data_IF_711972862081
#
_entry.id   IF_711972862081
#
_cell.length_a   1.000
_cell.length_b   1.000
_cell.length_c   1.000
_cell.angle_alpha   90.00
_cell.angle_beta   90.00
_cell.angle_gamma   90.00
#
_symmetry.space_group_name_H-M   'P 1'
#
loop_
_entity.id
_entity.type
_entity.pdbx_description
1 polymer ?
#
# COMPACT_ATOMS: atom_id res chain seq x y z
N UNK A 1 11.70 19.22 -8.30
CA UNK A 1 13.39 17.72 -8.14
C UNK A 1 13.23 16.64 -8.58
N UNK A 2 14.06 15.52 -8.28
CA UNK A 2 14.67 14.24 -8.41
C UNK A 2 13.43 13.08 -7.41
N UNK A 3 12.82 13.56 -6.21
CA UNK A 3 12.49 13.36 -5.12
C UNK A 3 10.86 13.27 -5.81
N UNK A 4 10.40 14.50 -6.17
CA UNK A 4 8.87 14.91 -7.16
C UNK A 4 8.66 14.34 -8.37
N UNK A 5 9.99 13.94 -8.95
CA UNK A 5 9.51 12.84 -10.20
C UNK A 5 9.47 11.21 -9.87
N UNK A 6 10.40 10.94 -8.99
CA UNK A 6 9.92 9.71 -8.13
C UNK A 6 8.89 9.57 -7.30
N UNK A 7 8.66 10.68 -6.55
CA UNK A 7 7.01 10.40 -5.48
C UNK A 7 5.43 10.45 -6.84
N UNK A 8 6.06 10.89 -8.09
CA UNK A 8 4.77 10.78 -9.55
C UNK A 8 4.52 8.89 -9.69
N UNK A 9 5.80 8.16 -9.36
CA UNK A 9 6.10 6.31 -9.63
C UNK A 9 5.31 5.76 -8.29
N UNK A 10 6.26 5.96 -7.27
CA UNK A 10 6.28 5.18 -6.62
C UNK A 10 6.53 6.03 -5.25
N UNK A 11 6.11 5.47 -3.90
CA UNK A 11 6.13 5.65 -2.81
C UNK A 11 7.64 5.39 -2.24
N UNK A 12 7.49 6.30 -0.90
CA UNK A 12 9.18 6.75 -0.09
C UNK A 12 8.54 6.98 0.96
N UNK A 13 9.07 6.89 1.77
CA UNK A 13 9.08 7.12 3.69
C UNK A 13 9.55 8.77 3.98
N UNK A 14 8.22 8.93 4.55
CA UNK A 14 8.64 10.27 5.12
C UNK A 14 10.53 10.74 6.02
N UNK A 15 10.32 9.28 6.98
CA UNK A 15 11.13 9.15 7.62
C UNK A 15 11.68 7.79 7.34
N UNK A 16 12.75 7.46 6.52
CA UNK A 16 13.31 6.30 6.52
C UNK A 16 13.82 4.86 7.54
N UNK A 17 12.88 5.05 8.38
CA UNK A 17 13.14 3.84 9.51
C UNK A 17 12.24 2.44 8.71
N UNK A 18 13.23 1.48 8.49
CA UNK A 18 12.40 0.54 7.60
C UNK A 18 11.58 -0.49 8.40
N UNK A 19 11.85 -0.76 9.57
CA UNK A 19 10.79 -1.46 10.48
C UNK A 19 9.25 -0.95 10.81
N UNK A 20 9.21 0.42 10.91
CA UNK A 20 8.11 1.01 11.05
C UNK A 20 7.71 1.37 9.56
N UNK A 21 8.71 1.64 8.79
CA UNK A 21 7.55 1.54 7.67
C UNK A 21 7.05 0.29 7.28
N UNK A 22 7.58 -1.15 7.66
CA UNK A 22 6.59 -2.11 7.35
C UNK A 22 5.49 -2.11 8.14
N UNK A 23 5.95 -1.21 9.65
CA UNK A 23 4.72 -1.77 10.29
C UNK A 23 3.31 -1.21 9.69
N UNK A 24 3.70 0.43 9.37
CA UNK A 24 2.48 1.20 8.76
C UNK A 24 1.91 0.54 7.65
N UNK A 25 2.57 0.15 6.41
CA UNK A 25 2.57 -0.80 5.04
C UNK A 25 1.33 -1.79 5.14
N UNK A 26 1.74 -2.86 6.83
CA UNK A 26 1.65 -3.70 6.59
C UNK A 26 0.00 -3.38 7.63
N UNK A 27 0.00 -2.28 8.55
CA UNK A 27 -1.39 -1.93 9.01
C UNK A 27 -2.48 -1.40 7.92
N UNK A 28 -1.82 -0.89 6.99
CA UNK A 28 -2.96 -0.31 6.01
C UNK A 28 -3.27 -1.26 5.39
N UNK A 29 -2.60 -2.38 4.80
CA UNK A 29 -2.85 -3.21 4.10
C UNK A 29 -3.78 -4.14 4.68
N UNK A 30 -3.29 -4.59 5.75
CA UNK A 30 -4.19 -4.82 6.81
C UNK A 30 -6.00 -4.54 6.95
N UNK A 31 -6.02 -3.23 6.90
CA UNK A 31 -7.14 -2.52 6.89
C UNK A 31 -7.76 -2.65 5.69
N UNK A 32 -6.95 -2.43 4.74
CA UNK A 32 -7.98 -2.47 3.38
C UNK A 32 -8.50 -4.42 2.63
N UNK A 33 -7.80 -5.95 3.34
CA UNK A 33 -8.16 -6.52 2.99
C UNK A 33 -9.22 -7.04 4.11
N UNK A 34 -8.92 -6.43 5.25
CA UNK A 34 -10.17 -6.85 6.59
C UNK A 34 -11.29 -6.45 5.87
N UNK A 35 -11.52 -4.71 4.84
CA UNK A 35 -12.97 -4.46 4.40
C UNK A 35 -13.03 -5.03 3.35
N UNK A 36 -12.26 -5.48 2.78
CA UNK A 36 -12.53 -6.56 1.25
C UNK A 36 -13.44 -7.79 1.82
N UNK A 37 -12.69 -8.33 3.11
CA UNK A 37 -12.86 -9.69 3.47
C UNK A 37 -14.33 -9.88 3.83
N UNK A 38 -14.13 -8.81 4.84
CA UNK A 38 -15.70 -8.74 5.70
C UNK A 38 -17.27 -7.95 5.01
N UNK A 39 -16.73 -7.51 3.90
CA UNK A 39 -17.62 -6.66 3.12
C UNK A 39 -18.31 -7.57 1.90
N UNK A 40 -17.35 -8.62 1.68
CA UNK A 40 -17.99 -9.83 0.64
C UNK A 40 -19.00 -10.21 0.35
N UNK A 41 -19.91 -10.35 1.98
CA UNK A 41 -20.90 -10.79 2.25
C UNK A 41 -22.02 -9.88 2.18
N UNK A 42 -21.92 -8.77 2.39
CA UNK A 42 -22.53 -7.43 2.40
C UNK A 42 -23.31 -6.71 1.49
N UNK A 43 -24.68 -7.05 1.36
CA UNK A 43 -25.80 -6.69 0.17
C UNK A 43 -25.60 -5.32 0.12
N UNK A 44 -24.83 -4.67 -0.05
CA UNK A 44 -24.92 -2.93 -0.44
C UNK A 44 -25.12 -2.78 -1.60
N UNK A 45 -25.00 -3.48 -2.36
CA UNK A 45 -24.57 -3.34 -3.89
C UNK A 45 -22.99 -1.98 -4.01
N UNK A 46 -22.00 -1.55 -3.35
CA UNK A 46 -21.21 -0.66 -3.13
C UNK A 46 -20.64 -0.87 -3.57
N UNK A 47 -19.69 -2.30 -3.80
CA UNK A 47 -18.89 -3.05 -4.13
C UNK A 47 -17.13 -2.30 -4.19
N UNK A 48 -16.84 -1.73 -5.26
CA UNK A 48 -15.57 -1.23 -5.30
C UNK A 48 -15.65 -0.26 -5.46
N UNK A 49 -16.84 0.75 -5.19
CA UNK A 49 -16.98 2.19 -5.02
C UNK A 49 -16.50 2.35 -2.96
N UNK A 50 -16.87 1.16 -2.23
CA UNK A 50 -16.57 1.01 -0.76
C UNK A 50 -15.36 0.67 -0.79
N UNK A 51 -14.52 0.30 -1.86
CA UNK A 51 -13.33 -0.33 -1.81
C UNK A 51 -12.16 0.77 -1.52
N UNK A 52 -12.81 1.52 -2.55
CA UNK A 52 -12.29 2.82 -3.49
C UNK A 52 -12.57 3.77 -1.96
N UNK A 53 -13.42 3.78 -1.51
CA UNK A 53 -13.32 5.26 -0.09
C UNK A 53 -12.41 4.47 1.22
N UNK A 54 -12.20 3.28 1.29
CA UNK A 54 -11.47 2.60 2.28
C UNK A 54 -10.24 2.84 1.98
N UNK A 55 -9.66 2.71 0.59
CA UNK A 55 -8.20 3.31 0.08
C UNK A 55 -7.82 4.95 0.59
N UNK A 56 -8.89 5.63 0.25
CA UNK A 56 -9.12 6.65 0.79
C UNK A 56 -9.32 7.18 2.17
N UNK A 57 -9.47 6.63 2.61
CA UNK A 57 -9.88 6.93 4.39
C UNK A 57 -7.74 6.27 4.98
N UNK A 58 -7.47 4.94 4.16
CA UNK A 58 -5.93 4.57 4.58
C UNK A 58 -5.18 5.82 4.43
N UNK A 59 -5.35 6.46 2.96
CA UNK A 59 -4.53 7.46 2.89
C UNK A 59 -4.52 8.95 3.41
N UNK A 60 -5.33 9.40 3.66
CA UNK A 60 -5.79 10.42 4.78
C UNK A 60 -5.14 10.00 6.06
N UNK A 61 -5.18 9.14 6.89
CA UNK A 61 -4.42 8.31 8.08
C UNK A 61 -3.17 7.89 7.91
N UNK A 62 -3.11 7.24 6.96
CA UNK A 62 -1.83 6.49 7.06
C UNK A 62 -0.56 6.61 6.02
N UNK A 63 -0.99 7.71 5.33
CA UNK A 63 -0.36 8.31 3.90
C UNK A 63 0.87 8.80 4.73
N UNK A 64 0.74 9.53 5.45
CA UNK A 64 2.06 10.96 6.00
C UNK A 64 3.25 9.85 5.89
N UNK A 65 3.47 8.66 6.88
CA UNK A 65 4.80 8.17 6.66
C UNK A 65 5.14 7.48 6.04
N UNK A 66 4.49 7.09 4.84
CA UNK A 66 5.10 5.75 3.67
C UNK A 66 4.41 5.95 2.17
N UNK A 67 3.60 7.09 2.35
CA UNK A 67 2.77 7.00 0.95
C UNK A 67 1.73 6.36 0.37
N UNK A 68 1.40 5.37 1.61
CA UNK A 68 0.19 4.23 1.59
C UNK A 68 0.45 3.53 0.44
N UNK A 69 1.54 2.79 0.18
CA UNK A 69 1.82 1.85 -1.04
C UNK A 69 0.67 0.63 -1.19
N UNK A 70 0.66 0.09 0.03
CA UNK A 70 -0.17 -1.20 0.23
C UNK A 70 -0.87 -2.02 -0.86
N UNK A 71 0.46 -2.00 -1.86
CA UNK A 71 -0.12 -2.75 -2.91
C UNK A 71 1.32 -2.79 -3.42
N UNK A 72 2.00 -4.50 -3.56
CA UNK A 72 3.38 -4.38 -4.19
C UNK A 72 3.36 -4.09 -5.37
N UNK A 73 2.57 -4.47 -6.25
CA UNK A 73 2.38 -3.72 -8.13
C UNK A 73 2.15 -2.38 -7.75
N UNK A 74 1.43 -1.85 -7.27
CA UNK A 74 1.55 -0.28 -7.23
C UNK A 74 2.66 0.57 -6.42
N UNK A 75 3.66 -0.31 -6.36
CA UNK A 75 4.87 0.85 -6.40
C UNK A 75 6.07 0.19 -7.01
N UNK A 76 6.28 -1.29 -7.29
CA UNK A 76 7.23 -1.76 -7.75
C UNK A 76 7.46 -1.87 -9.20
N UNK A 77 5.86 -1.66 -10.11
CA UNK A 77 5.73 -1.53 -11.43
C UNK A 77 6.09 -0.42 -12.01
N UNK A 78 5.56 0.69 -11.48
CA UNK A 78 5.57 2.40 -11.91
C UNK A 78 7.42 2.72 -11.32
N UNK A 79 7.69 1.96 -10.05
CA UNK A 79 9.23 1.62 -9.85
C UNK A 79 10.27 1.39 -11.05
N UNK A 80 9.98 0.78 -11.31
CA UNK A 80 10.63 0.04 -12.64
C UNK A 80 10.22 0.80 -13.59
N UNK A 81 9.09 1.33 -14.02
CA UNK A 81 8.91 2.44 -15.60
C UNK A 81 9.98 3.64 -14.55
N UNK A 82 10.05 4.33 -13.97
CA UNK A 82 10.71 5.37 -13.57
C UNK A 82 12.32 4.99 -13.54
N UNK A 83 12.61 3.76 -13.66
CA UNK A 83 14.14 3.01 -13.37
C UNK A 83 14.58 3.19 -14.98
N UNK A 84 13.36 2.83 -15.69
CA UNK A 84 13.80 2.48 -17.50
C UNK A 84 13.28 4.05 -18.23
N UNK A 85 12.32 4.75 -17.48
CA UNK A 85 12.02 5.61 -18.79
C UNK A 85 13.82 6.99 -18.86
N UNK A 86 13.21 7.53 -19.54
CA UNK A 86 14.36 8.79 -20.09
C UNK A 86 13.96 10.21 -19.34
N UNK A 87 13.71 10.39 -18.15
CA UNK A 87 13.09 11.06 -17.60
C UNK A 87 14.43 12.49 -17.10
N UNK A 88 14.11 13.48 -17.78
CA UNK A 88 15.60 14.08 -17.74
C UNK A 88 15.67 14.84 -15.98
N UNK A 89 16.36 14.57 -15.11
CA UNK A 89 16.55 15.15 -14.10
C UNK A 89 16.18 13.79 -13.15
N UNK A 90 15.59 13.13 -13.11
CA UNK A 90 14.82 11.96 -12.53
C UNK A 90 15.60 11.39 -11.25
N UNK A 91 17.32 11.36 -11.25
CA UNK A 91 17.84 10.77 -10.20
C UNK A 91 17.58 9.34 -10.24
N UNK A 92 17.81 8.78 -8.94
CA UNK A 92 17.72 6.98 -8.90
C UNK A 92 16.73 6.72 -8.19
N UNK A 93 16.09 5.24 -8.57
CA UNK A 93 14.58 4.75 -8.44
C UNK A 93 14.43 4.45 -6.43
N UNK A 94 15.57 4.76 -5.86
CA UNK A 94 15.42 4.39 -4.53
C UNK A 94 15.32 2.54 -4.19
N UNK A 95 15.64 2.15 -4.82
CA UNK A 95 15.76 0.64 -4.55
C UNK A 95 15.89 0.23 -3.26
N UNK A 96 16.69 0.55 -2.28
CA UNK A 96 17.10 0.63 -0.73
C UNK A 96 15.90 0.31 -0.33
N UNK A 97 15.10 0.93 -0.77
CA UNK A 97 13.37 1.51 -0.12
C UNK A 97 12.39 0.03 -0.99
N UNK A 98 12.57 -0.36 -1.73
CA UNK A 98 12.16 -1.18 -2.94
C UNK A 98 10.81 -2.19 -2.26
N UNK A 99 11.62 -2.93 -1.13
CA UNK A 99 11.29 -4.01 -0.58
C UNK A 99 10.37 -3.74 0.39
N UNK A 100 9.99 -2.79 1.24
CA UNK A 100 9.27 -2.16 2.08
C UNK A 100 7.64 -2.53 1.38
N UNK A 101 6.83 -2.01 0.65
CA UNK A 101 5.71 -1.64 -0.04
C UNK A 101 5.50 -3.02 -1.04
N UNK A 102 6.18 -4.18 -0.27
CA UNK A 102 6.54 -5.49 -1.12
C UNK A 102 6.03 -6.40 0.31
N UNK A 103 7.25 -6.39 1.27
CA UNK A 103 6.90 -7.04 2.49
C UNK A 103 5.94 -6.99 3.24
N UNK A 104 5.52 -5.11 3.38
CA UNK A 104 4.69 -4.57 4.66
C UNK A 104 3.12 -5.25 3.90
N UNK A 105 2.99 -5.20 2.52
CA UNK A 105 1.75 -5.38 2.37
C UNK A 105 1.40 -7.35 2.34
N UNK A 106 2.58 -7.69 2.13
CA UNK A 106 1.88 -9.03 1.82
C UNK A 106 2.04 -9.26 3.80
N UNK A 107 2.55 -8.99 4.51
CA UNK A 107 2.43 -9.09 5.77
C UNK A 107 1.20 -8.93 6.62
N UNK A 108 0.67 -7.60 6.38
CA UNK A 108 -0.69 -7.25 6.43
C UNK A 108 -1.76 -8.24 5.69
N UNK A 109 -1.75 -8.25 4.47
CA UNK A 109 -2.63 -9.61 3.94
C UNK A 109 -2.59 -10.59 4.19
N UNK A 110 -1.31 -10.98 4.75
CA UNK A 110 -1.90 -12.62 5.03
C UNK A 110 -1.84 -12.47 6.41
N UNK A 111 -1.85 -11.64 7.47
CA UNK A 111 -2.46 -11.31 8.52
C UNK A 111 -4.50 -11.16 8.69
N UNK A 112 -5.00 -10.33 7.76
CA UNK A 112 -6.17 -10.25 7.16
C UNK A 112 -6.94 -11.26 6.87
N UNK A 113 -6.33 -12.34 6.11
CA UNK A 113 -6.61 -13.46 5.51
C UNK A 113 -6.46 -14.58 6.94
N UNK A 114 -5.82 -14.49 7.60
CA UNK A 114 -6.05 -15.66 8.47
C UNK A 114 -7.04 -15.24 10.00
N UNK A 115 -6.83 -13.65 10.23
CA UNK A 115 -7.83 -13.15 11.22
C UNK A 115 -9.20 -13.44 11.48
N UNK A 116 -9.28 -11.98 9.89
CA UNK A 116 -10.74 -11.40 9.62
C UNK A 116 -11.89 -12.52 9.31
N UNK A 117 -11.82 -13.51 8.74
CA UNK A 117 -12.63 -14.63 8.51
C UNK A 117 -13.44 -15.40 9.49
N UNK A 118 -12.56 -15.53 10.73
CA UNK A 118 -12.89 -15.81 12.14
C UNK A 118 -13.90 -14.83 12.70
N UNK A 119 -12.88 -13.63 12.53
CA UNK A 119 -13.89 -12.49 13.61
C UNK A 119 -14.69 -12.19 12.73
N UNK A 120 -15.31 -12.19 11.90
CA UNK A 120 -16.65 -11.83 10.89
C UNK A 120 -17.32 -13.08 10.59
N UNK A 121 -17.29 -14.22 11.40
CA UNK A 121 -17.97 -15.38 11.02
C UNK A 121 -18.29 -15.67 10.06
N UNK A 122 -16.97 -16.13 9.25
CA UNK A 122 -17.02 -16.41 7.60
C UNK A 122 -16.60 -17.60 7.48
N UNK A 123 -16.80 -18.71 8.58
CA UNK A 123 -16.29 -19.78 8.91
C UNK A 123 -17.16 -20.32 9.89
#
# INVERSE_FOLDING_TARGET
DAAAKLGVFATGPAVRSYGWNVVTEAVGTFVLLAWIIASGKTPSGLGPLAVALVIVVIGLSLGGPTGYAINPARDLGPRIAHAILPIPGKGGSDWAYSWVPVVGPIIGAVAAGLIVPHIAGLF
#
